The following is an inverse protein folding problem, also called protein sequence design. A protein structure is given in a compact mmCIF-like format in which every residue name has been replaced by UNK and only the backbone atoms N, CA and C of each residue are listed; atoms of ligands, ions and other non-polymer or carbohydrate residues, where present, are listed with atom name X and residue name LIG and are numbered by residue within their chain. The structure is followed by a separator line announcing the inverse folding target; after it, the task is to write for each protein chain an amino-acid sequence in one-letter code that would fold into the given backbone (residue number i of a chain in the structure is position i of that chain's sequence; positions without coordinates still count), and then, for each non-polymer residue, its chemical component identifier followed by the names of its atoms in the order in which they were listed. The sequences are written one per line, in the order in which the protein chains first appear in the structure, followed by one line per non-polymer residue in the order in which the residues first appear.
data_IF_324362207170
#
_entry.id   IF_324362207170
#
_cell.length_a   1.000
_cell.length_b   1.000
_cell.length_c   1.000
_cell.angle_alpha   90.00
_cell.angle_beta   90.00
_cell.angle_gamma   90.00
#
_symmetry.space_group_name_H-M   'P 1'
#
loop_
_entity.id
_entity.type
_entity.pdbx_description
1 polymer ?
#
# COMPACT_ATOMS: atom_id res chain seq x y z
N UNK A 1 27.12 4.57 -26.56
CA UNK A 1 26.57 3.09 -26.09
C UNK A 1 25.91 3.32 -24.61
N UNK A 2 25.55 4.60 -24.26
CA UNK A 2 24.37 4.60 -23.28
C UNK A 2 23.27 5.20 -24.58
N UNK A 3 23.02 5.61 -25.28
CA UNK A 3 21.44 5.32 -26.10
C UNK A 3 21.49 4.11 -26.45
N UNK A 4 21.89 2.82 -26.48
CA UNK A 4 21.68 1.84 -26.63
C UNK A 4 20.86 1.17 -25.55
N UNK A 5 21.76 1.24 -24.46
CA UNK A 5 21.51 0.80 -22.89
C UNK A 5 19.91 1.21 -22.70
N UNK A 6 19.77 2.53 -22.89
CA UNK A 6 18.43 3.25 -22.60
C UNK A 6 17.31 2.81 -23.17
N UNK A 7 17.30 2.62 -24.65
CA UNK A 7 16.82 1.89 -25.72
C UNK A 7 16.55 0.56 -25.62
N UNK A 8 17.08 -0.39 -25.31
CA UNK A 8 16.88 -1.58 -24.30
C UNK A 8 15.99 -1.61 -23.33
N UNK A 9 16.45 -1.21 -22.03
CA UNK A 9 15.24 -0.71 -21.18
C UNK A 9 14.30 -0.37 -21.37
N UNK A 10 14.32 0.59 -22.36
CA UNK A 10 12.37 1.05 -22.52
C UNK A 10 11.60 -0.03 -23.78
N UNK A 11 12.25 -0.84 -24.21
CA UNK A 11 11.58 -2.05 -24.96
C UNK A 11 11.34 -2.89 -23.88
N UNK A 12 12.17 -3.03 -22.83
CA UNK A 12 12.08 -4.17 -22.12
C UNK A 12 10.90 -3.92 -20.77
N UNK A 13 10.62 -2.31 -20.52
CA UNK A 13 9.51 -2.03 -19.78
C UNK A 13 8.45 -1.92 -20.17
N UNK A 14 8.34 -1.61 -21.93
CA UNK A 14 7.04 -1.97 -22.75
C UNK A 14 6.32 -3.12 -23.28
N UNK A 15 7.42 -4.24 -23.29
CA UNK A 15 7.07 -5.80 -23.49
C UNK A 15 6.50 -6.29 -21.67
N UNK A 16 6.91 -5.85 -20.86
CA UNK A 16 6.51 -6.07 -19.50
C UNK A 16 5.09 -5.51 -19.07
N UNK A 17 4.94 -4.23 -20.11
CA UNK A 17 3.42 -3.62 -19.76
C UNK A 17 2.55 -4.14 -20.53
N UNK A 18 2.72 -4.38 -21.59
CA UNK A 18 1.89 -4.86 -22.85
C UNK A 18 1.92 -6.50 -22.55
N UNK A 19 2.25 -7.53 -21.46
CA UNK A 19 2.24 -8.91 -20.64
C UNK A 19 1.32 -8.71 -19.71
N UNK A 20 1.60 -7.07 -19.04
CA UNK A 20 0.70 -7.36 -18.15
C UNK A 20 -0.73 -6.84 -18.36
N UNK A 21 -1.09 -6.10 -19.20
CA UNK A 21 -1.92 -5.51 -20.23
C UNK A 21 -2.54 -6.98 -20.47
N UNK A 22 -2.28 -8.02 -21.33
CA UNK A 22 -3.06 -8.91 -21.69
C UNK A 22 -3.32 -10.15 -20.71
N UNK A 23 -2.61 -10.23 -19.31
CA UNK A 23 -3.45 -10.82 -18.05
C UNK A 23 -4.01 -10.43 -17.35
N UNK A 24 -4.56 -8.89 -17.66
CA UNK A 24 -5.50 -8.05 -16.95
C UNK A 24 -6.60 -8.14 -17.82
N UNK A 25 -6.67 -8.48 -19.09
CA UNK A 25 -7.11 -8.25 -20.28
C UNK A 25 -8.08 -9.74 -19.76
N UNK A 26 -7.45 -10.90 -19.95
CA UNK A 26 -7.67 -12.55 -19.46
C UNK A 26 -8.47 -12.57 -18.23
N UNK A 27 -7.76 -11.54 -17.31
CA UNK A 27 -8.62 -11.79 -15.81
C UNK A 27 -9.95 -10.89 -16.34
N UNK A 28 -9.88 -9.96 -16.66
CA UNK A 28 -11.70 -9.11 -17.11
C UNK A 28 -12.10 -9.97 -17.80
N UNK A 29 -12.17 -10.93 -19.09
CA UNK A 29 -12.86 -11.40 -19.83
C UNK A 29 -13.44 -12.70 -18.94
N UNK A 30 -12.60 -13.39 -17.96
CA UNK A 30 -12.96 -14.50 -17.48
C UNK A 30 -14.31 -14.01 -16.29
N UNK A 31 -14.01 -13.17 -15.47
CA UNK A 31 -14.85 -12.08 -14.71
C UNK A 31 -15.90 -11.87 -15.06
N UNK A 32 -15.67 -11.24 -16.51
CA UNK A 32 -17.17 -11.06 -17.20
C UNK A 32 -17.73 -12.40 -17.88
N UNK A 33 -17.33 -13.15 -18.11
CA UNK A 33 -17.99 -14.77 -18.05
C UNK A 33 -18.42 -15.20 -17.56
N UNK A 34 -18.14 -15.19 -15.69
CA UNK A 34 -18.97 -15.42 -14.65
C UNK A 34 -17.65 -16.59 -14.60
N UNK A 35 -16.52 -17.02 -14.66
CA UNK A 35 -16.09 -17.68 -14.32
C UNK A 35 -14.85 -17.53 -13.72
N UNK A 36 -15.40 -17.06 -12.42
CA UNK A 36 -15.20 -16.88 -11.10
C UNK A 36 -13.59 -17.88 -10.69
N UNK A 37 -13.49 -18.62 -10.48
CA UNK A 37 -12.98 -20.39 -10.03
C UNK A 37 -11.55 -19.76 -11.20
N UNK A 38 -12.05 -20.17 -12.33
CA UNK A 38 -10.83 -20.33 -13.30
C UNK A 38 -10.05 -18.79 -13.24
N UNK A 39 -10.32 -17.72 -12.96
CA UNK A 39 -10.07 -16.25 -13.01
C UNK A 39 -9.33 -16.18 -11.59
N UNK A 40 -9.55 -16.81 -10.40
CA UNK A 40 -8.93 -17.43 -9.10
C UNK A 40 -7.52 -17.95 -9.25
N UNK A 41 -7.85 -19.13 -10.22
CA UNK A 41 -6.87 -20.07 -10.46
C UNK A 41 -5.88 -19.54 -10.93
N UNK A 42 -6.20 -18.42 -11.86
CA UNK A 42 -5.24 -17.74 -13.39
C UNK A 42 -4.47 -16.89 -12.30
N UNK A 43 -4.89 -16.32 -11.62
CA UNK A 43 -4.20 -14.92 -10.59
C UNK A 43 -3.68 -16.11 -9.57
N UNK A 44 -3.70 -16.83 -9.24
CA UNK A 44 -2.48 -17.65 -7.94
C UNK A 44 -1.21 -18.45 -8.85
N UNK A 45 -1.91 -18.71 -10.24
CA UNK A 45 -0.42 -18.94 -10.76
C UNK A 45 0.41 -17.68 -11.00
N UNK A 46 -0.22 -16.64 -11.39
CA UNK A 46 0.38 -15.41 -11.67
C UNK A 46 1.08 -14.72 -10.74
N UNK A 47 0.48 -14.63 -9.52
CA UNK A 47 1.26 -14.07 -8.34
C UNK A 47 1.89 -15.45 -7.24
N UNK A 48 2.09 -16.21 -7.69
CA UNK A 48 3.10 -17.39 -7.35
C UNK A 48 3.13 -17.12 -5.72
N UNK A 49 1.63 -18.02 -5.51
CA UNK A 49 1.61 -18.19 -3.94
C UNK A 49 0.94 -17.07 -3.11
N UNK A 50 -0.08 -16.15 -3.39
CA UNK A 50 -0.76 -15.42 -2.46
C UNK A 50 -1.25 -16.45 -1.25
N UNK A 51 -0.52 -16.00 0.09
CA UNK A 51 -1.16 -16.38 1.45
C UNK A 51 -2.31 -16.32 1.27
N UNK A 52 -2.88 -17.43 1.81
CA UNK A 52 -4.45 -17.70 2.52
C UNK A 52 -5.38 -16.13 3.10
N UNK A 53 -5.84 -15.45 3.01
CA UNK A 53 -5.91 -13.96 3.57
C UNK A 53 -7.05 -14.97 5.14
N UNK A 54 -6.24 -14.36 6.26
CA UNK A 54 -7.13 -14.22 7.70
C UNK A 54 -8.54 -13.46 7.76
N UNK A 55 -9.49 -13.21 7.21
CA UNK A 55 -10.35 -12.02 7.95
C UNK A 55 -10.66 -11.79 8.83
N UNK A 56 -9.68 -10.58 9.03
CA UNK A 56 -9.56 -10.04 10.28
C UNK A 56 -9.95 -8.59 10.52
N UNK A 57 -10.40 -7.69 9.53
CA UNK A 57 -10.83 -6.87 9.50
C UNK A 57 -12.00 -6.78 8.69
N UNK A 58 -13.07 -6.01 8.92
CA UNK A 58 -14.50 -6.26 7.71
C UNK A 58 -15.14 -4.94 8.13
N UNK A 59 -14.77 -3.87 7.19
CA UNK A 59 -15.31 -2.01 6.70
C UNK A 59 -16.11 -2.07 6.29
N UNK A 60 -17.39 -2.66 5.67
CA UNK A 60 -18.37 -2.99 4.30
C UNK A 60 -18.01 -2.06 3.51
N UNK A 61 -16.49 -2.08 3.10
CA UNK A 61 -15.69 -1.58 1.98
C UNK A 61 -14.79 -2.22 1.41
N UNK A 62 -15.06 -3.68 0.27
CA UNK A 62 -14.52 -4.62 -0.15
C UNK A 62 -13.36 -4.11 -0.30
N UNK A 63 -12.76 -3.53 -0.95
CA UNK A 63 -11.49 -3.12 -1.13
C UNK A 63 -10.63 -2.70 -0.16
N UNK A 64 -10.72 -1.95 0.77
CA UNK A 64 -10.48 -1.73 2.41
C UNK A 64 -10.22 -3.31 2.54
N UNK A 65 -10.73 -3.72 3.14
CA UNK A 65 -10.98 -4.82 3.78
C UNK A 65 -10.18 -5.90 2.83
N UNK A 66 -9.64 -6.36 1.77
CA UNK A 66 -8.70 -7.15 0.87
C UNK A 66 -7.30 -6.39 1.36
N UNK A 67 -7.35 -4.93 1.27
CA UNK A 67 -6.01 -4.54 1.51
C UNK A 67 -5.58 -4.71 2.89
N UNK A 68 -6.52 -4.51 4.14
CA UNK A 68 -5.89 -4.78 5.08
C UNK A 68 -5.80 -6.06 5.81
N UNK A 69 -6.67 -7.04 5.74
CA UNK A 69 -6.36 -8.32 5.82
C UNK A 69 -5.32 -9.30 5.08
N UNK A 70 -4.91 -8.33 3.55
CA UNK A 70 -3.61 -8.74 2.88
C UNK A 70 -2.14 -8.66 4.22
N UNK A 71 -2.58 -7.43 4.24
CA UNK A 71 -1.33 -6.60 5.07
C UNK A 71 -1.59 -7.20 6.23
N UNK A 72 -2.12 -7.38 6.86
CA UNK A 72 -2.01 -8.28 8.33
C UNK A 72 -1.44 -9.80 8.35
N UNK A 73 -1.81 -10.49 7.19
CA UNK A 73 -0.93 -11.24 6.76
C UNK A 73 0.50 -11.38 6.97
N UNK A 74 0.65 -10.58 6.22
CA UNK A 74 2.16 -10.23 5.97
C UNK A 74 2.82 -9.81 7.10
N UNK A 75 2.35 -8.95 7.77
CA UNK A 75 2.64 -8.46 9.38
C UNK A 75 2.76 -10.10 10.36
N UNK A 76 2.41 -10.28 10.01
CA UNK A 76 2.29 -11.95 10.63
C UNK A 76 3.14 -12.95 10.14
N UNK A 77 3.37 -13.08 9.05
CA UNK A 77 4.59 -13.73 8.71
C UNK A 77 6.09 -12.87 8.81
N UNK A 78 5.97 -11.73 9.06
CA UNK A 78 7.22 -10.89 9.80
C UNK A 78 7.04 -10.72 11.25
N UNK A 79 6.37 -11.58 12.22
CA UNK A 79 6.56 -11.28 13.30
C UNK A 79 6.05 -10.03 13.89
N UNK A 80 5.19 -9.13 13.09
CA UNK A 80 5.00 -7.55 13.16
C UNK A 80 3.78 -7.90 13.89
N UNK A 81 3.69 -7.15 15.07
CA UNK A 81 2.22 -7.12 15.88
C UNK A 81 0.97 -5.75 14.73
N UNK A 82 0.31 -6.13 14.33
CA UNK A 82 -0.76 -5.23 13.41
C UNK A 82 -2.57 -4.77 13.87
N UNK A 83 -2.27 -3.76 14.45
CA UNK A 83 -4.25 -3.62 15.11
C UNK A 83 -4.86 -2.80 14.85
N UNK A 84 -5.73 -2.83 14.49
CA UNK A 84 -6.70 -1.80 13.50
C UNK A 84 -8.02 -1.35 14.34
N UNK A 85 -8.48 0.16 14.45
CA UNK A 85 -8.91 0.44 14.99
C UNK A 85 -10.29 1.58 13.92
N UNK A 86 -11.28 0.64 13.18
CA UNK A 86 -11.73 0.97 12.06
C UNK A 86 -13.08 1.45 12.54
N UNK A 87 -14.06 2.26 11.48
CA UNK A 87 -15.12 2.23 11.63
C UNK A 87 -16.05 1.84 10.41
N UNK A 88 -17.29 2.23 10.37
CA UNK A 88 -18.11 1.92 9.05
C UNK A 88 -17.43 2.61 7.82
N UNK A 89 -16.98 2.26 6.85
CA UNK A 89 -15.97 2.52 5.50
C UNK A 89 -16.38 2.86 4.40
N UNK A 90 -17.89 2.25 4.31
CA UNK A 90 -18.62 2.12 3.25
C UNK A 90 -18.96 3.46 2.51
N UNK A 91 -18.46 4.93 2.63
CA UNK A 91 -18.73 5.52 2.62
C UNK A 91 -16.93 6.66 2.26
N UNK A 92 -16.08 5.99 2.26
CA UNK A 92 -14.79 6.17 2.31
C UNK A 92 -14.98 7.14 0.94
N UNK A 93 -14.21 8.26 1.21
CA UNK A 93 -14.26 9.44 0.06
C UNK A 93 -13.12 9.22 -0.28
N UNK A 94 -13.04 8.55 -1.10
CA UNK A 94 -11.79 8.47 -2.26
C UNK A 94 -11.61 6.97 -3.10
N UNK A 95 -11.72 6.92 -4.84
CA UNK A 95 -11.89 6.20 -5.59
C UNK A 95 -10.71 4.67 -4.85
N UNK A 96 -11.22 3.52 -5.36
CA UNK A 96 -10.90 2.19 -5.19
C UNK A 96 -9.14 2.08 -5.49
N UNK A 97 -9.20 2.42 -6.57
CA UNK A 97 -7.83 2.69 -7.66
C UNK A 97 -6.81 3.07 -6.52
N UNK A 98 -7.27 4.44 -5.64
CA UNK A 98 -6.42 5.22 -5.34
C UNK A 98 -6.19 4.60 -3.45
N UNK A 99 -7.31 3.90 -2.75
CA UNK A 99 -7.02 3.57 -1.95
C UNK A 99 -6.17 2.66 -1.81
N UNK A 100 -6.15 1.29 -3.13
CA UNK A 100 -4.89 0.53 -3.29
C UNK A 100 -4.02 0.98 -3.57
N UNK A 101 -3.36 2.64 -3.95
CA UNK A 101 -2.64 2.66 -3.99
C UNK A 101 -2.01 3.49 -2.54
N UNK A 102 -2.96 4.30 -1.77
CA UNK A 102 -2.52 5.20 -0.68
C UNK A 102 -1.98 4.23 0.29
N UNK A 103 -3.00 2.94 0.67
CA UNK A 103 -2.93 2.16 1.50
C UNK A 103 -1.83 1.19 1.62
N UNK A 104 -1.80 0.62 0.27
CA UNK A 104 -0.53 -0.03 -0.35
C UNK A 104 0.65 0.21 0.17
N UNK A 105 1.33 1.76 -0.35
CA UNK A 105 2.63 2.27 -0.09
C UNK A 105 2.54 3.09 1.27
N UNK A 106 1.57 3.06 2.11
CA UNK A 106 1.54 3.21 3.44
C UNK A 106 1.74 1.93 4.19
N UNK A 107 1.27 1.00 3.90
CA UNK A 107 1.07 -0.34 5.18
C UNK A 107 2.56 -0.82 4.59
N UNK A 108 3.35 -0.89 3.03
CA UNK A 108 3.99 -1.54 3.01
C UNK A 108 5.59 -0.63 3.74
N UNK A 109 5.50 0.90 3.17
CA UNK A 109 6.25 1.21 4.52
C UNK A 109 6.76 1.05 5.57
N UNK A 110 5.59 0.91 6.13
CA UNK A 110 5.68 0.61 7.74
C UNK A 110 5.81 -0.90 8.02
N UNK A 111 5.58 -1.71 7.36
CA UNK A 111 5.93 -3.28 7.02
C UNK A 111 7.63 -3.07 6.73
N UNK A 112 7.73 -2.16 5.72
CA UNK A 112 9.33 -2.08 5.34
C UNK A 112 10.64 -1.75 6.73
N UNK A 113 9.97 -0.58 7.48
CA UNK A 113 10.23 0.12 8.47
C UNK A 113 10.67 -1.09 9.80
N UNK A 114 9.31 -1.87 10.10
CA UNK A 114 9.44 -3.07 11.20
C UNK A 114 10.14 -4.12 10.88
N UNK A 115 10.86 -4.36 9.76
CA UNK A 115 11.58 -6.08 8.85
C UNK A 115 13.08 -5.62 9.71
N UNK A 116 13.23 -3.58 9.75
CA UNK A 116 14.68 -3.40 9.94
C UNK A 116 14.92 -3.40 11.40
N UNK A 117 13.57 -3.83 11.95
CA UNK A 117 14.12 -3.92 13.72
C UNK A 117 14.95 -5.14 14.07
N UNK A 118 15.34 -5.61 15.48
CA UNK A 118 15.97 -6.71 15.75
C UNK A 118 14.55 -7.74 16.60
N UNK A 119 14.16 -6.44 17.27
CA UNK A 119 13.39 -6.81 18.20
C UNK A 119 11.86 -7.29 17.39
N UNK A 120 10.46 -7.18 18.81
CA UNK A 120 9.48 -7.06 18.28
C UNK A 120 8.92 -5.89 17.81
N UNK A 121 8.36 -5.72 16.65
CA UNK A 121 7.87 -4.12 16.06
C UNK A 121 6.16 -4.49 16.13
N UNK A 122 5.45 -3.20 15.65
CA UNK A 122 4.07 -3.09 16.01
C UNK A 122 3.93 -2.11 14.57
N UNK A 123 2.15 -2.26 13.83
CA UNK A 123 1.76 -1.27 12.96
C UNK A 123 0.27 -0.84 14.02
N UNK A 124 0.10 0.11 14.19
CA UNK A 124 -1.74 0.43 14.25
C UNK A 124 -1.56 1.02 13.04
N UNK A 125 -3.19 0.78 12.63
CA UNK A 125 -3.98 1.35 12.12
C UNK A 125 -5.25 1.88 12.19
N UNK A 126 -5.66 3.42 12.31
CA UNK A 126 -6.56 3.79 12.59
C UNK A 126 -7.28 4.49 11.33
N UNK A 127 -8.56 4.00 10.81
CA UNK A 127 -9.51 4.76 10.33
C UNK A 127 -10.82 4.86 10.75
N UNK A 128 -11.62 6.06 11.11
CA UNK A 128 -12.17 6.52 12.17
C UNK A 128 -13.52 7.61 11.20
N UNK A 129 -14.30 7.37 10.91
CA UNK A 129 -15.41 8.31 10.50
C UNK A 129 -16.33 9.19 11.79
N UNK A 130 -15.46 10.03 11.76
CA UNK A 130 -16.48 11.24 12.69
C UNK A 130 -17.36 12.57 12.10
N UNK A 131 -18.10 12.73 12.01
CA UNK A 131 -19.16 14.52 11.05
C UNK A 131 -18.79 14.20 9.77
N UNK A 132 -18.63 13.20 9.15
CA UNK A 132 -18.70 13.14 7.51
C UNK A 132 -17.23 13.06 7.34
N UNK A 133 -15.90 13.11 8.01
CA UNK A 133 -14.76 13.36 8.00
C UNK A 133 -14.01 11.86 8.28
N UNK A 134 -13.04 11.04 7.64
CA UNK A 134 -12.18 10.13 8.09
C UNK A 134 -10.92 10.76 8.33
N UNK A 135 -11.05 10.20 10.08
CA UNK A 135 -9.58 10.23 10.25
C UNK A 135 -8.55 9.16 9.56
N UNK A 136 -7.64 9.10 8.81
CA UNK A 136 -6.41 8.01 8.61
C UNK A 136 -5.39 8.14 9.06
N UNK A 137 -5.10 7.31 10.32
CA UNK A 137 -3.61 7.24 10.65
C UNK A 137 -2.95 5.84 10.80
N UNK A 138 -1.28 5.80 10.46
CA UNK A 138 -0.63 4.84 10.51
C UNK A 138 0.92 5.37 11.35
N UNK A 139 0.43 4.27 12.53
CA UNK A 139 1.88 4.58 13.47
C UNK A 139 2.36 2.97 12.94
N UNK A 140 4.11 3.03 13.29
CA UNK A 140 4.72 2.02 12.78
C UNK A 140 5.92 2.63 13.72
N UNK A 141 6.42 0.95 14.69
CA UNK A 141 7.46 1.09 15.06
C UNK A 141 8.88 1.27 13.85
N UNK A 142 9.62 2.28 14.08
CA UNK A 142 10.48 2.56 13.26
C UNK A 142 12.38 2.67 13.47
N UNK A 143 13.41 2.93 13.11
CA UNK A 143 14.44 3.27 13.15
C UNK A 143 14.44 5.04 13.71
N UNK A 144 15.24 5.88 13.67
CA UNK A 144 15.13 6.96 13.68
C UNK A 144 15.22 7.64 12.30
N UNK A 145 14.32 8.49 11.94
CA UNK A 145 14.17 9.07 10.70
C UNK A 145 13.95 10.72 10.92
N UNK A 146 14.98 11.18 10.09
CA UNK A 146 14.71 12.67 9.75
C UNK A 146 13.83 13.19 8.89
N UNK A 147 12.48 14.20 8.93
CA UNK A 147 11.70 14.27 8.56
C UNK A 147 11.86 15.72 8.13
N UNK A 148 11.68 16.53 6.55
CA UNK A 148 11.85 17.55 6.28
C UNK A 148 10.49 18.47 6.74
N UNK A 149 10.55 19.67 6.91
CA UNK A 149 9.24 20.56 6.66
C UNK A 149 8.17 20.46 5.51
N UNK A 150 8.98 19.79 4.97
CA UNK A 150 7.77 19.30 3.76
C UNK A 150 7.50 18.29 3.13
N UNK A 151 7.27 17.01 4.40
CA UNK A 151 7.25 15.71 4.78
C UNK A 151 8.29 14.78 3.93
N UNK A 152 9.11 15.57 3.79
CA UNK A 152 10.53 14.75 2.87
C UNK A 152 10.88 13.90 3.32
N UNK A 153 11.37 12.85 3.18
CA UNK A 153 11.51 11.28 4.17
C UNK A 153 13.22 10.99 3.44
N UNK A 154 14.56 11.47 3.28
CA UNK A 154 15.45 10.67 2.32
C UNK A 154 15.38 8.75 2.39
N UNK A 155 15.48 8.21 1.05
CA UNK A 155 15.52 7.20 1.00
C UNK A 155 16.98 6.31 1.29
N UNK A 156 17.18 5.34 2.04
CA UNK A 156 18.39 4.82 2.72
C UNK A 156 18.40 3.66 1.22
N UNK A 157 17.60 3.61 0.33
CA UNK A 157 17.80 1.95 -0.45
C UNK A 157 18.96 2.24 -1.25
N UNK A 158 19.44 1.50 -1.89
CA UNK A 158 20.50 1.49 -2.66
C UNK A 158 20.70 2.21 -3.80
N UNK A 159 19.22 1.86 -4.39
CA UNK A 159 18.73 2.45 -5.65
C UNK A 159 18.00 3.30 -5.46
N UNK A 160 18.09 4.47 -5.17
CA UNK A 160 16.48 5.42 -5.60
C UNK A 160 15.84 5.85 -6.08
N UNK A 161 16.28 5.21 -7.04
CA UNK A 161 15.82 5.25 -8.97
C UNK A 161 14.36 4.05 -8.86
N UNK A 162 15.10 2.93 -8.50
CA UNK A 162 14.25 2.12 -8.88
C UNK A 162 13.05 1.52 -6.98
N UNK A 163 13.64 2.43 -6.21
CA UNK A 163 12.93 2.32 -4.75
C UNK A 163 12.56 3.72 -4.13
N UNK A 164 11.40 3.85 -3.71
CA UNK A 164 11.21 5.35 -3.14
C UNK A 164 10.04 6.33 -3.55
N UNK A 165 8.87 5.58 -4.62
CA UNK A 165 8.34 5.75 -5.13
C UNK A 165 7.19 5.49 -3.88
N UNK A 166 7.15 4.90 -3.30
CA UNK A 166 6.04 4.77 -2.10
C UNK A 166 5.50 6.22 -1.52
N UNK A 167 6.23 7.11 -1.20
CA UNK A 167 6.24 8.15 -0.23
C UNK A 167 5.32 9.08 -1.23
N UNK A 168 6.18 9.17 -2.90
CA UNK A 168 5.44 10.03 -3.36
C UNK A 168 4.53 10.00 -4.27
N UNK A 169 4.16 8.15 -4.42
CA UNK A 169 2.75 7.89 -4.58
C UNK A 169 1.33 8.69 -3.68
N UNK A 170 2.22 8.31 -2.26
CA UNK A 170 1.20 8.79 -0.97
C UNK A 170 1.28 10.35 -1.39
N UNK A 171 1.91 11.14 -1.60
CA UNK A 171 2.03 12.83 -1.47
C UNK A 171 1.49 13.02 -2.76
N UNK A 172 1.03 12.34 -4.39
CA UNK A 172 0.29 12.62 -5.54
C UNK A 172 -0.97 12.20 -5.22
N UNK A 173 -1.36 11.40 -4.60
CA UNK A 173 -3.10 10.55 -4.15
C UNK A 173 -3.60 11.73 -3.26
N UNK A 174 -2.83 12.36 -1.92
CA UNK A 174 -3.10 13.79 -1.39
C UNK A 174 -3.46 14.95 -1.88
N UNK A 175 -2.81 15.08 -2.95
CA UNK A 175 -2.32 16.41 -3.43
C UNK A 175 -3.95 16.00 -4.89
N UNK A 176 -4.22 15.26 -4.85
CA UNK A 176 -5.01 14.82 -5.96
C UNK A 176 -6.33 15.20 -5.77
N UNK A 177 -6.21 14.40 -4.18
CA UNK A 177 -7.76 15.19 -3.41
C UNK A 177 -8.01 16.54 -2.61
N UNK A 178 -6.62 17.22 -2.52
CA UNK A 178 -6.90 18.43 -2.03
C UNK A 178 -6.49 18.05 -0.37
N UNK A 179 -6.35 17.02 0.03
CA UNK A 179 -6.01 16.03 1.78
C UNK A 179 -4.70 16.43 1.86
N UNK A 180 -4.34 17.20 3.35
CA UNK A 180 -3.46 17.53 4.17
C UNK A 180 -3.01 15.93 4.80
N UNK A 181 -1.97 16.30 5.04
CA UNK A 181 -1.01 14.98 5.86
C UNK A 181 0.04 15.30 6.66
N UNK A 182 -0.02 14.83 7.52
CA UNK A 182 1.58 15.25 8.19
C UNK A 182 2.39 13.50 8.85
N UNK A 183 3.38 13.93 8.45
CA UNK A 183 4.34 12.96 8.85
C UNK A 183 5.29 13.39 10.25
N UNK A 184 5.60 12.62 10.81
CA UNK A 184 6.03 12.99 12.03
C UNK A 184 6.93 11.50 12.70
N UNK A 185 7.52 11.74 13.42
CA UNK A 185 8.79 10.53 14.08
C UNK A 185 8.91 11.14 15.90
N UNK A 186 8.65 10.49 16.96
CA UNK A 186 8.61 10.70 18.12
C UNK A 186 8.40 9.14 18.84
N UNK A 187 9.08 9.39 19.94
CA UNK A 187 9.19 7.83 20.33
C UNK A 187 9.29 7.01 19.94
N UNK A 188 10.42 6.24 19.41
CA UNK A 188 10.92 5.14 18.05
C UNK A 188 9.66 4.64 17.14
N UNK A 189 8.82 6.02 16.54
CA UNK A 189 7.42 6.24 16.07
C UNK A 189 7.53 6.43 14.79
N UNK A 190 6.96 6.01 13.57
CA UNK A 190 7.04 7.14 12.56
C UNK A 190 4.73 7.15 12.20
N UNK A 191 4.86 8.28 12.13
CA UNK A 191 3.47 8.32 11.56
C UNK A 191 3.04 9.19 11.12
N UNK A 192 2.11 8.46 9.80
CA UNK A 192 1.12 9.48 8.79
C UNK A 192 -0.37 9.53 9.37
N UNK A 193 -0.41 11.07 9.60
CA UNK A 193 -1.75 11.20 10.10
C UNK A 193 -2.37 12.47 8.69
N UNK A 194 -4.08 11.74 8.49
CA UNK A 194 -4.38 12.91 7.61
C UNK A 194 -5.83 12.72 8.56
N UNK A 195 -6.64 13.58 7.70
CA UNK A 195 -8.34 14.00 7.80
C UNK A 195 -8.56 14.06 6.07
N UNK A 196 -9.49 13.19 5.94
CA UNK A 196 -10.04 13.20 4.44
C UNK A 196 -11.60 13.77 4.66
N UNK A 197 -11.81 14.70 3.84
CA UNK A 197 -13.49 15.13 3.91
C UNK A 197 -13.98 15.22 2.73
#
# INVERSE_FOLDING_TARGET
KSTNALQAIFNEQRALTHDFNNHITTLYMLLKAEHYEKATEYVKVLSQNLPENTRVVSTNHPILDTILNQKYTQAKLQNTSMRFTVSDLSSFPMKDEDVVTLLGNLLDNALEACRKLPDSSYINVKILKKEGDFLLSVENSSLPVKISENNYVPTDKAEPHLHGFGLQNIAHIMQKYGYEYTLFYHDARFHFVSILS
#
